data_IF_229672453637
#
_entry.id   IF_229672453637
#
_cell.length_a   1.000
_cell.length_b   1.000
_cell.length_c   1.000
_cell.angle_alpha   90.00
_cell.angle_beta   90.00
_cell.angle_gamma   90.00
#
_symmetry.space_group_name_H-M   'P 1'
#
loop_
_entity.id
_entity.type
_entity.pdbx_description
1 polymer ?
#
# COMPACT_ATOMS: atom_id res chain seq x y z
N UNK A 1 7.44 -2.40 -23.43
CA UNK A 1 7.27 -0.91 -22.89
C UNK A 1 7.91 -0.95 -21.61
N UNK A 2 9.03 0.09 -21.44
CA UNK A 2 9.96 -0.10 -20.38
C UNK A 2 8.89 0.70 -19.44
N UNK A 3 9.23 0.30 -18.13
CA UNK A 3 8.76 0.88 -16.41
C UNK A 3 9.63 1.88 -16.61
N UNK A 4 8.90 3.17 -15.78
CA UNK A 4 10.07 3.80 -15.12
C UNK A 4 10.01 3.91 -13.94
N UNK A 5 11.18 4.14 -13.17
CA UNK A 5 11.37 4.72 -11.97
C UNK A 5 11.94 5.90 -11.58
N UNK A 6 11.37 6.61 -10.89
CA UNK A 6 11.14 7.94 -9.99
C UNK A 6 11.13 7.71 -9.01
N UNK A 7 12.36 9.18 -8.61
CA UNK A 7 12.14 9.11 -7.12
C UNK A 7 11.29 10.13 -6.89
N UNK A 8 10.82 9.63 -5.66
CA UNK A 8 9.74 10.50 -4.60
C UNK A 8 10.39 11.16 -3.17
N UNK A 9 9.33 11.79 -2.15
CA UNK A 9 9.49 12.34 -0.84
C UNK A 9 10.93 11.07 -0.45
N UNK A 10 11.48 11.79 -0.04
CA UNK A 10 12.62 10.89 1.41
C UNK A 10 12.18 11.34 2.83
N UNK A 11 11.47 12.24 2.97
CA UNK A 11 10.63 12.01 4.28
C UNK A 11 9.22 12.59 4.58
N UNK A 12 8.20 12.25 5.33
CA UNK A 12 7.31 12.54 5.55
C UNK A 12 7.19 13.95 5.64
N UNK A 13 5.64 14.78 5.62
CA UNK A 13 5.12 16.22 5.61
C UNK A 13 5.98 16.71 6.99
N UNK A 14 5.55 16.49 7.92
CA UNK A 14 5.57 16.41 9.58
C UNK A 14 6.73 16.27 10.39
N UNK A 15 6.42 14.70 10.57
CA UNK A 15 6.83 13.56 11.35
C UNK A 15 7.98 13.32 10.79
N UNK A 16 9.39 13.40 12.00
CA UNK A 16 10.27 13.55 11.65
C UNK A 16 10.28 11.40 12.76
N UNK A 17 10.85 10.39 11.13
CA UNK A 17 9.79 9.19 12.22
C UNK A 17 11.43 9.10 12.69
N UNK A 18 11.03 7.94 14.07
CA UNK A 18 12.56 7.16 14.40
C UNK A 18 12.67 6.24 13.47
N UNK A 19 13.88 5.36 13.67
CA UNK A 19 14.15 3.87 12.90
C UNK A 19 12.65 2.79 13.15
N UNK A 20 12.65 2.90 12.04
CA UNK A 20 11.41 1.31 12.06
C UNK A 20 12.06 0.01 12.64
N UNK A 21 11.10 -1.12 12.49
CA UNK A 21 11.96 -1.95 12.78
C UNK A 21 12.71 -3.14 11.45
N UNK A 22 13.75 -3.49 11.71
CA UNK A 22 14.53 -4.51 10.52
C UNK A 22 13.24 -5.57 9.86
N UNK A 23 11.90 -5.20 9.78
CA UNK A 23 10.66 -6.12 9.30
C UNK A 23 11.42 -6.77 8.17
N UNK A 24 11.84 -6.30 7.14
CA UNK A 24 12.39 -6.67 5.81
C UNK A 24 13.73 -6.37 5.62
N UNK A 25 14.49 -6.66 6.97
CA UNK A 25 15.76 -6.31 6.81
C UNK A 25 16.55 -4.72 7.06
N UNK A 26 18.01 -4.56 7.01
CA UNK A 26 18.14 -3.13 7.56
C UNK A 26 18.39 -2.15 5.49
N UNK A 27 18.14 -3.16 4.63
CA UNK A 27 18.25 -2.59 3.66
C UNK A 27 17.12 -2.64 2.47
N UNK A 28 15.80 -2.82 3.59
CA UNK A 28 14.45 -3.34 3.03
C UNK A 28 14.18 -4.53 2.12
N UNK A 29 15.48 -5.18 2.05
CA UNK A 29 15.37 -5.95 0.25
C UNK A 29 15.71 -7.48 0.79
N UNK A 30 15.66 -7.85 2.44
CA UNK A 30 16.45 -9.01 3.21
C UNK A 30 17.70 -9.19 3.26
N UNK A 31 18.45 -8.42 3.36
CA UNK A 31 19.64 -8.60 3.13
C UNK A 31 20.39 -9.32 2.71
N UNK A 32 19.72 -9.44 1.74
CA UNK A 32 20.00 -10.31 0.21
C UNK A 32 21.12 -9.25 -0.98
N UNK A 33 22.27 -9.26 -0.67
CA UNK A 33 23.34 -8.44 -1.26
C UNK A 33 22.90 -9.21 -2.70
N UNK A 34 23.22 -8.75 -4.20
CA UNK A 34 23.37 -8.95 -5.39
C UNK A 34 24.05 -8.45 -6.02
N UNK A 35 25.36 -8.75 -6.63
CA UNK A 35 26.17 -8.11 -7.02
C UNK A 35 25.95 -7.36 -8.00
N UNK A 36 24.78 -7.24 -9.10
CA UNK A 36 23.98 -7.03 -10.44
C UNK A 36 23.22 -6.18 -9.81
N UNK A 37 23.07 -5.00 -8.97
CA UNK A 37 22.56 -4.06 -8.80
C UNK A 37 22.11 -3.60 -9.56
N UNK A 38 21.00 -3.09 -10.23
CA UNK A 38 20.64 -1.71 -11.43
C UNK A 38 21.05 -0.51 -10.94
N UNK A 39 22.10 0.16 -12.13
CA UNK A 39 23.06 1.37 -11.28
C UNK A 39 21.74 2.62 -11.01
N UNK A 40 21.97 3.16 -9.88
CA UNK A 40 20.87 4.50 -9.82
C UNK A 40 20.65 5.35 -10.77
N UNK A 41 21.70 5.57 -11.50
CA UNK A 41 21.46 6.47 -12.72
C UNK A 41 20.15 6.03 -13.62
N UNK A 42 19.38 5.29 -13.24
CA UNK A 42 18.22 4.76 -14.12
C UNK A 42 16.92 5.08 -13.42
N UNK A 43 17.32 5.46 -12.30
CA UNK A 43 16.11 6.68 -11.46
C UNK A 43 16.25 7.96 -12.68
N UNK A 44 14.59 8.37 -12.82
CA UNK A 44 14.89 9.42 -13.36
C UNK A 44 15.26 10.60 -12.44
N UNK A 45 15.47 11.95 -12.95
CA UNK A 45 15.85 12.99 -12.35
C UNK A 45 14.74 14.19 -11.80
N UNK A 46 13.89 13.64 -12.14
CA UNK A 46 12.40 14.28 -12.15
C UNK A 46 12.05 14.01 -11.20
N UNK A 47 11.06 14.56 -10.33
CA UNK A 47 10.56 14.27 -8.68
C UNK A 47 8.87 13.26 -9.40
N UNK A 48 9.08 12.49 -8.70
CA UNK A 48 7.64 11.98 -8.42
C UNK A 48 6.43 12.46 -8.51
N UNK A 49 6.07 13.21 -7.58
CA UNK A 49 5.30 14.32 -7.45
C UNK A 49 4.87 15.14 -8.53
N UNK A 50 5.65 15.49 -9.73
CA UNK A 50 5.77 16.47 -11.29
C UNK A 50 5.13 15.41 -11.76
N UNK A 51 5.85 13.84 -11.97
CA UNK A 51 5.50 13.21 -12.98
C UNK A 51 4.12 12.84 -13.11
N UNK A 52 3.75 12.42 -11.63
CA UNK A 52 1.93 12.17 -11.19
C UNK A 52 1.55 13.37 -11.76
N UNK A 53 1.41 14.81 -11.27
CA UNK A 53 0.82 15.83 -11.63
C UNK A 53 1.00 16.11 -13.08
N UNK A 54 1.73 15.75 -13.96
CA UNK A 54 1.71 15.54 -15.43
C UNK A 54 1.41 14.60 -15.94
N UNK A 55 0.97 13.86 -15.77
CA UNK A 55 0.44 12.07 -16.40
C UNK A 55 -1.26 12.07 -16.12
N UNK A 56 -1.74 13.03 -14.74
CA UNK A 56 -3.11 12.90 -15.02
C UNK A 56 -3.60 14.43 -15.72
N UNK A 57 -2.66 15.44 -16.08
CA UNK A 57 -3.00 16.52 -16.66
C UNK A 57 -3.01 15.99 -18.09
N UNK A 58 -2.33 15.03 -18.63
CA UNK A 58 -2.00 14.51 -20.31
C UNK A 58 -3.15 13.54 -20.41
N UNK A 59 -3.64 12.84 -19.30
CA UNK A 59 -4.79 11.30 -19.32
C UNK A 59 -5.70 11.54 -18.27
N UNK A 60 -6.44 12.68 -18.48
CA UNK A 60 -7.37 12.84 -17.03
C UNK A 60 -8.54 11.85 -16.95
N UNK A 61 -9.02 10.99 -16.38
CA UNK A 61 -9.73 9.94 -15.69
C UNK A 61 -9.43 9.18 -16.16
N UNK A 62 -8.34 8.56 -16.52
CA UNK A 62 -7.43 7.34 -17.30
C UNK A 62 -6.50 7.01 -16.33
N UNK A 63 -5.80 7.33 -15.30
CA UNK A 63 -5.02 7.08 -14.36
C UNK A 63 -5.52 6.22 -13.16
N UNK A 64 -5.32 5.13 -12.97
CA UNK A 64 -5.47 4.48 -11.99
C UNK A 64 -4.41 4.46 -10.90
N UNK A 65 -4.09 4.88 -9.66
CA UNK A 65 -2.71 4.53 -8.88
C UNK A 65 -3.31 3.66 -7.64
N UNK A 66 -1.99 2.72 -7.41
CA UNK A 66 -1.73 1.97 -6.32
C UNK A 66 -0.91 2.47 -5.73
N UNK A 67 -0.98 3.07 -4.43
CA UNK A 67 -0.57 3.31 -3.30
C UNK A 67 -0.06 2.21 -2.20
N UNK A 68 1.60 1.63 -2.29
CA UNK A 68 1.25 0.93 -1.59
C UNK A 68 2.62 0.86 -0.63
N UNK A 69 2.85 2.64 -0.28
CA UNK A 69 3.74 3.13 0.89
C UNK A 69 2.73 4.53 1.68
N UNK A 70 3.94 5.06 2.10
CA UNK A 70 3.05 6.29 3.02
C UNK A 70 2.43 6.86 2.29
N UNK A 71 1.74 8.07 2.05
CA UNK A 71 1.07 8.64 1.28
C UNK A 71 1.49 9.91 0.70
N UNK A 72 3.02 10.65 1.23
CA UNK A 72 3.53 11.64 1.05
C UNK A 72 3.21 12.54 -0.30
N UNK A 73 3.80 11.83 -1.40
CA UNK A 73 3.77 12.60 -2.55
C UNK A 73 2.48 12.53 -3.01
N UNK A 74 1.46 11.46 -2.84
CA UNK A 74 0.06 12.15 -3.12
C UNK A 74 -0.75 12.98 -2.50
N UNK A 75 -0.25 13.58 -0.93
CA UNK A 75 -0.77 14.43 -0.49
C UNK A 75 0.02 15.76 -0.79
N UNK A 76 1.26 15.75 -1.53
CA UNK A 76 2.19 17.12 -2.14
C UNK A 76 1.35 17.65 -3.22
N UNK A 77 1.41 16.20 -4.22
CA UNK A 77 0.69 16.23 -5.69
C UNK A 77 -0.64 17.40 -5.39
N UNK A 78 -1.34 16.77 -4.40
CA UNK A 78 -2.77 17.31 -4.53
C UNK A 78 -2.70 19.12 -3.57
N UNK A 79 -1.93 18.74 -3.27
CA UNK A 79 -1.23 20.65 -2.53
C UNK A 79 -1.12 21.34 -3.49
N UNK A 80 0.10 20.69 -4.83
CA UNK A 80 0.30 21.78 -5.55
C UNK A 80 -0.77 21.79 -6.73
N UNK A 81 -1.49 21.10 -7.08
CA UNK A 81 -2.42 21.16 -7.92
C UNK A 81 -3.82 20.07 -7.42
N UNK A 82 -4.78 21.09 -6.99
CA UNK A 82 -5.54 20.72 -6.12
C UNK A 82 -6.83 19.60 -7.07
N UNK A 83 -6.35 19.63 -8.92
CA UNK A 83 -7.65 19.12 -9.63
C UNK A 83 -6.82 17.23 -9.80
N UNK A 84 -5.80 17.07 -8.96
CA UNK A 84 -5.02 16.15 -8.88
C UNK A 84 -6.19 14.91 -9.07
N UNK A 85 -6.40 15.11 -7.74
CA UNK A 85 -7.22 13.57 -7.43
C UNK A 85 -8.93 13.81 -8.00
N UNK A 86 -9.17 15.07 -8.83
CA UNK A 86 -10.60 14.62 -9.32
C UNK A 86 -10.18 14.04 -10.97
N UNK A 87 -8.54 14.44 -11.52
CA UNK A 87 -8.44 13.58 -12.53
C UNK A 87 -7.97 12.18 -12.56
N UNK A 88 -7.87 11.72 -11.78
CA UNK A 88 -7.54 10.58 -11.42
C UNK A 88 -9.08 9.26 -11.64
N UNK A 89 -8.68 8.49 -12.44
CA UNK A 89 -9.86 7.67 -12.27
C UNK A 89 -9.84 6.46 -11.17
N UNK A 90 -9.68 5.72 -10.49
CA UNK A 90 -9.42 5.09 -9.08
C UNK A 90 -7.95 5.73 -8.31
N UNK A 91 -8.52 5.51 -7.00
CA UNK A 91 -6.96 5.51 -6.33
C UNK A 91 -7.28 3.95 -5.17
N UNK A 92 -6.14 3.27 -5.48
CA UNK A 92 -6.23 1.87 -4.47
C UNK A 92 -4.98 2.29 -3.65
N UNK A 93 -5.59 2.19 -1.88
CA UNK A 93 -4.41 2.27 -1.43
C UNK A 93 -4.52 1.18 -0.25
N UNK A 94 -3.16 0.37 0.09
CA UNK A 94 -2.86 -0.51 0.84
C UNK A 94 -2.16 0.38 2.19
N UNK A 95 -3.03 0.69 3.43
CA UNK A 95 -2.49 0.76 4.48
C UNK A 95 -3.37 1.37 5.49
N UNK A 96 -3.28 2.02 6.79
CA UNK A 96 -4.14 2.22 7.71
C UNK A 96 -4.81 0.61 8.41
N UNK A 97 -5.63 1.54 8.93
CA UNK A 97 -6.42 0.56 9.93
C UNK A 97 -7.88 0.33 10.35
N UNK A 98 -8.82 -0.36 10.03
CA UNK A 98 -10.27 -0.19 10.76
C UNK A 98 -10.92 -0.59 12.20
N UNK A 99 -10.07 -1.62 12.87
CA UNK A 99 -10.29 -1.61 13.99
C UNK A 99 -9.48 -1.51 15.04
N UNK A 100 -8.60 -1.01 14.57
CA UNK A 100 -7.18 -0.04 15.41
C UNK A 100 -6.12 -1.01 16.14
N UNK A 101 -6.44 -2.19 15.39
CA UNK A 101 -4.92 -3.16 15.13
C UNK A 101 -4.07 -2.53 14.27
N UNK A 102 -3.09 -2.21 15.13
CA UNK A 102 -1.72 -1.84 14.42
C UNK A 102 -0.48 -3.01 14.49
N UNK A 103 0.45 -2.21 13.62
CA UNK A 103 1.67 -3.11 13.08
C UNK A 103 3.02 -2.71 13.43
N UNK A 104 3.03 -1.48 13.71
CA UNK A 104 4.41 -0.74 13.90
C UNK A 104 3.63 -0.57 15.07
N UNK A 105 3.02 0.58 15.98
CA UNK A 105 2.29 0.59 16.72
C UNK A 105 1.28 -0.07 17.42
N UNK A 106 0.85 0.04 18.96
CA UNK A 106 -0.95 -0.50 19.28
C UNK A 106 -2.07 -0.44 18.85
N UNK A 107 -1.57 0.62 17.48
CA UNK A 107 -3.14 1.39 17.08
C UNK A 107 -2.67 1.63 15.76
N UNK A 108 -1.64 1.96 15.38
CA UNK A 108 -1.33 2.46 13.98
C UNK A 108 -0.96 1.11 12.91
N UNK A 109 -0.99 1.54 11.54
CA UNK A 109 -0.53 0.80 11.14
C UNK A 109 0.94 1.58 10.13
N UNK A 110 2.15 0.54 9.92
CA UNK A 110 3.55 1.44 9.27
C UNK A 110 2.70 2.59 8.32
N UNK A 111 2.12 2.72 7.47
CA UNK A 111 2.05 3.68 6.22
C UNK A 111 1.83 4.39 7.04
N UNK A 112 0.35 4.52 7.45
CA UNK A 112 -0.33 5.20 7.91
C UNK A 112 0.49 5.88 9.17
N UNK A 113 1.09 5.05 9.46
CA UNK A 113 2.04 6.15 10.89
C UNK A 113 3.12 6.86 10.30
N UNK A 114 4.00 6.56 9.55
CA UNK A 114 4.98 6.85 8.70
C UNK A 114 4.69 8.55 8.08
N UNK A 115 3.64 8.63 7.63
CA UNK A 115 3.24 10.24 7.21
C UNK A 115 1.65 10.23 7.98
N UNK A 116 1.14 10.53 8.68
CA UNK A 116 -0.13 10.63 9.09
C UNK A 116 -1.23 11.99 8.39
N UNK A 117 0.04 12.85 8.14
CA UNK A 117 -0.39 14.09 7.72
C UNK A 117 -0.75 13.89 6.39
N UNK A 118 0.01 13.51 5.89
CA UNK A 118 -0.31 13.31 3.91
C UNK A 118 -1.60 11.80 4.59
N UNK A 119 -1.62 11.10 5.23
CA UNK A 119 -2.90 10.27 4.60
C UNK A 119 -4.24 10.55 5.22
N UNK A 120 -4.40 11.90 6.28
CA UNK A 120 -5.54 12.78 6.35
C UNK A 120 -5.90 13.85 5.52
N UNK A 121 -5.09 14.45 4.46
CA UNK A 121 -5.44 15.11 3.57
C UNK A 121 -5.85 13.92 2.52
N UNK A 122 -5.05 13.06 2.16
CA UNK A 122 -5.76 12.00 1.10
C UNK A 122 -7.22 11.53 1.37
N UNK A 123 -7.07 10.83 2.60
CA UNK A 123 -8.30 10.35 2.85
C UNK A 123 -9.91 11.43 2.72
N UNK A 124 -9.28 12.75 3.39
CA UNK A 124 -10.80 13.47 3.49
C UNK A 124 -10.68 14.65 2.70
N UNK A 125 -9.71 14.53 1.31
CA UNK A 125 -9.62 16.20 0.35
C UNK A 125 -9.70 15.15 -0.56
N UNK A 126 -9.21 13.80 -1.25
CA UNK A 126 -9.50 13.22 -2.43
C UNK A 126 -10.80 13.24 -2.83
N UNK A 127 -10.82 13.47 -4.20
CA UNK A 127 -12.16 13.72 -4.97
C UNK A 127 -12.42 12.19 -5.99
N UNK A 128 -11.63 11.95 -6.36
CA UNK A 128 -11.90 10.26 -6.81
C UNK A 128 -12.43 9.28 -6.00
N UNK A 129 -12.80 8.08 -6.62
CA UNK A 129 -12.88 6.87 -5.69
C UNK A 129 -11.59 6.39 -5.21
N UNK A 130 -11.65 6.64 -3.91
CA UNK A 130 -10.69 5.85 -2.75
C UNK A 130 -10.96 3.74 -2.51
N UNK A 131 -10.50 2.92 -2.95
CA UNK A 131 -10.60 1.56 -2.08
C UNK A 131 -9.24 2.01 -1.35
N UNK A 132 -10.27 1.46 -0.12
CA UNK A 132 -8.59 1.11 1.00
C UNK A 132 -8.92 -0.15 1.48
N UNK A 133 -7.40 -0.83 1.33
CA UNK A 133 -7.31 -2.25 1.93
C UNK A 133 -6.10 -1.92 3.44
N UNK A 134 -6.84 -1.75 3.84
CA UNK A 134 -6.10 -1.54 6.01
C UNK A 134 -5.53 -2.99 5.95
N UNK A 135 -4.60 -2.77 7.11
CA UNK A 135 -3.73 -3.75 7.05
C UNK A 135 -4.97 -5.02 7.79
N UNK A 136 -5.63 -4.86 8.18
CA UNK A 136 -6.47 -5.99 8.93
C UNK A 136 -7.07 -6.92 8.09
N UNK A 137 -7.20 -6.35 6.78
CA UNK A 137 -7.98 -7.11 5.76
C UNK A 137 -6.76 -7.82 5.35
N UNK A 138 -5.33 -7.66 5.38
CA UNK A 138 -4.26 -8.42 4.83
C UNK A 138 -3.82 -9.61 6.06
N UNK A 139 -3.79 -9.33 7.08
CA UNK A 139 -4.09 -10.55 8.00
C UNK A 139 -4.89 -11.50 7.31
N UNK A 140 -6.46 -11.15 7.88
CA UNK A 140 -7.38 -11.94 7.48
C UNK A 140 -7.31 -12.83 6.03
N UNK A 141 -6.66 -11.89 5.02
CA UNK A 141 -6.42 -12.64 3.95
C UNK A 141 -4.99 -13.39 3.50
N UNK A 142 -4.12 -13.69 4.80
CA UNK A 142 -3.11 -14.16 4.85
C UNK A 142 -3.44 -15.47 3.95
N UNK A 143 -1.83 -16.05 2.61
CA UNK A 143 -1.91 -17.33 2.09
C UNK A 143 -1.50 -18.42 3.37
N UNK A 144 -2.27 -19.29 3.18
CA UNK A 144 -1.58 -21.01 3.81
C UNK A 144 -0.48 -20.24 2.92
N UNK A 145 0.51 -21.30 4.41
CA UNK A 145 2.10 -21.60 4.35
C UNK A 145 2.74 -22.26 3.41
N UNK A 146 1.47 -23.38 3.15
CA UNK A 146 1.55 -24.63 1.98
C UNK A 146 1.52 -24.14 0.73
N UNK A 147 0.85 -23.20 0.57
CA UNK A 147 0.28 -22.36 -0.30
C UNK A 147 1.83 -21.81 -0.60
N UNK A 148 1.98 -20.83 -0.09
CA UNK A 148 3.53 -20.21 0.01
C UNK A 148 4.71 -20.95 -0.53
N UNK A 149 4.59 -21.79 0.08
CA UNK A 149 5.58 -23.17 0.15
C UNK A 149 5.38 -23.51 -1.79
N UNK A 150 4.73 -23.63 -2.28
CA UNK A 150 4.15 -23.73 -3.80
C UNK A 150 4.27 -23.27 -4.58
N UNK A 151 4.38 -21.88 -4.57
CA UNK A 151 4.90 -20.46 -4.98
C UNK A 151 6.22 -20.30 -5.12
N UNK A 152 6.85 -20.85 -4.00
CA UNK A 152 8.20 -20.51 -3.92
C UNK A 152 8.87 -21.37 -4.53
N UNK A 153 8.61 -22.62 -5.05
CA UNK A 153 8.91 -23.76 -5.45
C UNK A 153 8.63 -23.73 -7.17
N UNK A 154 8.17 -22.54 -7.62
CA UNK A 154 8.25 -22.12 -9.23
C UNK A 154 9.91 -21.77 -9.64
N UNK A 155 9.92 -22.45 -11.05
CA UNK A 155 10.85 -21.99 -11.84
C UNK A 155 11.00 -20.59 -12.36
N UNK A 156 10.14 -19.61 -12.22
CA UNK A 156 10.22 -18.37 -12.70
C UNK A 156 11.20 -17.20 -11.75
N UNK A 157 11.49 -16.45 -12.69
CA UNK A 157 12.52 -15.43 -11.61
C UNK A 157 11.64 -14.86 -10.94
N UNK A 158 10.32 -14.30 -10.36
CA UNK A 158 10.16 -13.85 -9.30
C UNK A 158 9.45 -14.75 -8.23
N UNK A 159 9.63 -16.02 -8.77
CA UNK A 159 9.75 -17.05 -7.45
C UNK A 159 11.18 -17.04 -7.40
N UNK A 160 12.15 -16.89 -8.11
CA UNK A 160 13.66 -16.79 -7.85
C UNK A 160 14.13 -15.81 -6.65
N UNK A 161 13.38 -14.26 -7.29
CA UNK A 161 13.43 -13.30 -6.37
C UNK A 161 12.88 -13.65 -4.69
N UNK A 162 12.31 -14.54 -4.84
CA UNK A 162 10.77 -14.48 -3.43
C UNK A 162 11.78 -15.19 -2.51
N UNK A 163 12.62 -16.08 -3.34
CA UNK A 163 13.77 -16.97 -2.60
C UNK A 163 14.74 -16.21 -1.76
N UNK A 164 15.11 -15.23 -2.85
CA UNK A 164 16.44 -14.60 -2.27
C UNK A 164 16.09 -13.77 -1.19
N UNK A 165 15.28 -12.53 -1.47
CA UNK A 165 14.63 -11.29 -0.51
C UNK A 165 14.34 -11.88 0.76
N UNK A 166 13.42 -13.19 0.77
CA UNK A 166 12.81 -13.58 2.01
C UNK A 166 13.94 -14.58 2.89
N UNK A 167 14.83 -15.13 2.42
CA UNK A 167 15.61 -16.62 2.90
C UNK A 167 16.33 -16.28 4.28
N UNK A 168 16.29 -14.66 4.95
CA UNK A 168 16.66 -14.23 6.21
C UNK A 168 15.75 -13.62 6.84
N UNK A 169 14.28 -14.03 6.17
CA UNK A 169 12.81 -13.10 7.33
C UNK A 169 11.86 -14.50 7.36
N UNK A 170 11.84 -15.25 6.61
CA UNK A 170 11.39 -16.12 6.43
C UNK A 170 11.09 -16.99 8.03
N UNK A 171 11.74 -17.33 8.11
CA UNK A 171 12.09 -17.97 9.77
C UNK A 171 11.08 -17.46 10.80
N UNK A 172 11.60 -15.94 10.36
CA UNK A 172 10.69 -15.23 11.70
C UNK A 172 9.12 -15.58 11.10
N UNK A 173 8.86 -14.85 10.03
CA UNK A 173 6.94 -14.65 9.60
C UNK A 173 6.36 -16.18 9.87
N UNK A 174 7.52 -17.17 9.58
CA UNK A 174 6.76 -19.08 9.63
C UNK A 174 6.07 -19.11 11.21
N UNK A 175 6.43 -17.97 12.37
CA UNK A 175 6.45 -18.01 13.20
C UNK A 175 4.28 -17.41 12.99
N UNK A 176 4.38 -16.66 12.74
CA UNK A 176 2.65 -16.17 12.59
C UNK A 176 1.65 -17.42 11.40
N UNK A 177 0.49 -17.02 11.78
CA UNK A 177 -0.35 -18.07 11.23
C UNK A 177 -0.62 -18.46 9.72
N UNK A 178 -0.14 -17.46 9.19
CA UNK A 178 -0.36 -17.11 7.87
C UNK A 178 0.81 -16.54 7.18
N UNK A 179 1.17 -16.12 5.60
CA UNK A 179 1.90 -15.22 4.59
C UNK A 179 1.06 -14.45 4.57
N UNK A 180 1.14 -12.79 5.09
CA UNK A 180 0.53 -12.13 4.47
C UNK A 180 1.30 -11.12 3.49
N UNK A 181 -0.05 -10.92 2.74
CA UNK A 181 0.37 -10.19 1.15
C UNK A 181 -0.19 -9.19 0.93
N UNK A 182 0.02 -7.89 1.62
CA UNK A 182 -0.35 -6.78 1.74
C UNK A 182 -0.34 -5.93 0.95
N UNK A 183 0.78 -5.80 0.03
CA UNK A 183 0.18 -4.77 -1.01
C UNK A 183 0.03 -5.69 -2.68
N UNK A 184 0.01 -7.05 -2.23
CA UNK A 184 -0.42 -7.64 -3.57
C UNK A 184 -2.14 -7.50 -3.50
N UNK A 185 -2.89 -7.62 -2.37
CA UNK A 185 -4.33 -7.23 -2.27
C UNK A 185 -4.86 -6.42 -2.50
N UNK A 186 -4.17 -4.86 -2.62
CA UNK A 186 -4.74 -3.52 -3.03
C UNK A 186 -4.18 -3.77 -4.51
N UNK A 187 -3.28 -4.60 -4.93
CA UNK A 187 -2.66 -4.74 -6.38
C UNK A 187 -3.62 -5.63 -7.37
N UNK A 188 -4.07 -6.75 -6.13
CA UNK A 188 -5.22 -7.30 -6.94
C UNK A 188 -6.98 -6.95 -7.11
N UNK A 189 -6.93 -6.31 -6.53
CA UNK A 189 -8.23 -5.04 -6.50
C UNK A 189 -7.96 -4.11 -7.41
N UNK A 190 -6.97 -3.72 -7.62
CA UNK A 190 -6.77 -2.67 -8.82
C UNK A 190 -6.68 -3.36 -10.44
N UNK A 191 -6.17 -4.65 -10.63
CA UNK A 191 -6.67 -4.93 -11.85
C UNK A 191 -7.85 -6.24 -11.57
N UNK A 192 -8.33 -6.57 -10.78
CA UNK A 192 -9.56 -7.44 -11.06
C UNK A 192 -10.39 -7.61 -10.16
N UNK A 193 -11.31 -6.61 -10.38
CA UNK A 193 -12.15 -6.00 -9.25
C UNK A 193 -13.20 -7.14 -8.77
N UNK A 194 -13.65 -8.28 -9.25
CA UNK A 194 -14.03 -9.38 -8.72
C UNK A 194 -12.73 -10.45 -7.61
N UNK A 195 -12.03 -9.36 -7.55
CA UNK A 195 -11.24 -10.10 -6.43
C UNK A 195 -11.63 -9.58 -4.92
N UNK A 196 -12.70 -8.49 -5.17
CA UNK A 196 -13.10 -7.45 -4.23
C UNK A 196 -14.91 -8.40 -3.28
N UNK A 197 -14.85 -9.13 -2.56
CA UNK A 197 -16.02 -9.61 -2.15
C UNK A 197 -17.15 -8.32 -1.16
N UNK A 198 -16.53 -7.70 -0.43
CA UNK A 198 -17.02 -7.22 0.69
C UNK A 198 -16.60 -5.72 0.87
N UNK A 199 -17.17 -4.64 1.02
CA UNK A 199 -16.78 -3.65 1.10
C UNK A 199 -17.85 -2.71 1.77
N UNK A 200 -17.53 -1.60 2.53
CA UNK A 200 -18.27 -0.09 2.81
C UNK A 200 -18.01 1.07 2.93
N UNK A 201 -18.87 2.06 2.35
CA UNK A 201 -18.63 2.85 1.73
C UNK A 201 -18.77 4.06 3.18
N UNK A 202 -17.45 4.53 3.65
CA UNK A 202 -17.49 4.82 5.07
C UNK A 202 -16.75 6.40 5.10
N UNK A 203 -17.19 7.48 5.80
CA UNK A 203 -16.60 8.67 6.36
C UNK A 203 -15.17 7.61 7.06
N UNK A 204 -14.23 8.35 7.05
CA UNK A 204 -12.96 8.43 7.77
C UNK A 204 -11.96 9.84 8.05
N UNK A 205 -10.96 9.24 9.09
CA UNK A 205 -10.07 10.61 9.31
C UNK A 205 -8.84 9.91 10.05
N UNK A 206 -7.75 10.65 10.26
CA UNK A 206 -6.80 9.95 11.02
C UNK A 206 -6.58 10.61 12.03
N UNK A 207 -5.94 10.04 13.01
CA UNK A 207 -5.81 10.33 14.16
C UNK A 207 -4.27 11.18 14.55
N UNK A 208 -4.45 12.54 14.39
CA UNK A 208 -2.94 12.99 14.49
C UNK A 208 -2.26 13.74 16.05
N UNK A 209 -3.09 13.78 17.07
CA UNK A 209 -2.57 14.34 18.75
C UNK A 209 -2.47 13.23 19.21
N UNK A 210 -3.01 11.75 19.16
CA UNK A 210 -3.49 11.41 20.23
C UNK A 210 -1.81 10.76 20.94
N UNK A 211 -1.55 10.84 22.09
CA UNK A 211 -0.25 10.09 22.21
C UNK A 211 0.17 8.14 22.18
N UNK A 212 -1.32 7.93 22.20
CA UNK A 212 -1.23 6.24 21.64
C UNK A 212 -1.77 5.99 20.49
N UNK A 213 -2.49 6.82 19.69
CA UNK A 213 -3.75 6.58 18.62
C UNK A 213 -3.26 7.37 18.02
N UNK A 214 -1.86 7.98 17.54
CA UNK A 214 -1.15 9.24 16.27
C UNK A 214 -1.23 8.21 15.52
N UNK A 215 -1.72 8.26 14.20
CA UNK A 215 -1.54 7.23 13.02
C UNK A 215 -2.98 6.35 12.65
N UNK A 216 -3.86 6.09 13.49
CA UNK A 216 -4.97 5.33 13.59
C UNK A 216 -5.77 6.10 12.29
N UNK A 217 -6.59 5.02 11.52
CA UNK A 217 -7.41 5.19 10.71
C UNK A 217 -8.77 5.42 12.03
N UNK A 218 -9.78 6.23 11.76
CA UNK A 218 -10.82 6.40 12.35
C UNK A 218 -11.96 6.40 12.16
N UNK A 219 -12.55 5.77 11.53
CA UNK A 219 -13.81 5.02 10.62
C UNK A 219 -15.32 5.84 11.89
N UNK A 220 -15.96 6.60 10.84
CA UNK A 220 -17.38 6.91 11.28
C UNK A 220 -18.30 5.98 10.63
N UNK A 221 -18.49 4.70 11.63
CA UNK A 221 -19.67 3.88 11.39
C UNK A 221 -21.00 4.11 10.86
N UNK A 222 -21.26 5.51 12.16
CA UNK A 222 -22.49 6.03 12.20
C UNK A 222 -23.13 6.80 10.80
N UNK A 223 -22.04 7.09 10.64
CA UNK A 223 -21.54 8.67 9.17
C UNK A 223 -21.90 9.61 9.82
N UNK A 224 -21.85 10.30 11.10
CA UNK A 224 -22.13 11.30 11.37
C UNK A 224 -21.69 12.21 10.83
N UNK A 225 -20.74 12.01 10.16
CA UNK A 225 -19.95 13.11 9.75
C UNK A 225 -20.71 13.20 8.15
N UNK A 226 -21.66 13.85 8.04
CA UNK A 226 -22.70 14.03 6.71
C UNK A 226 -22.42 14.97 5.27
N UNK A 227 -20.97 15.19 5.18
CA UNK A 227 -20.72 15.93 4.05
C UNK A 227 -19.24 15.86 4.38
N UNK A 228 -18.52 14.77 4.63
CA UNK A 228 -17.24 14.11 4.91
C UNK A 228 -17.38 12.97 3.53
N UNK A 229 -15.74 13.15 2.88
CA UNK A 229 -15.76 12.03 1.89
C UNK A 229 -15.75 10.72 2.58
N UNK A 230 -15.92 9.68 1.57
CA UNK A 230 -16.68 9.05 2.08
C UNK A 230 -15.36 7.79 1.00
N UNK A 231 -14.88 6.78 1.43
CA UNK A 231 -13.94 6.44 0.87
C UNK A 231 -14.87 4.84 1.01
N UNK A 232 -13.94 3.77 -0.18
CA UNK A 232 -14.44 2.40 -0.23
C UNK A 232 -13.70 1.65 1.14
N UNK A 233 -14.00 1.00 2.07
CA UNK A 233 -13.18 0.11 2.53
C UNK A 233 -13.34 -1.15 2.64
N UNK A 234 -12.38 -1.59 1.77
CA UNK A 234 -12.75 -3.51 1.66
C UNK A 234 -12.47 -4.31 3.12
N UNK A 235 -13.15 -5.37 3.09
CA UNK A 235 -13.53 -5.91 3.94
C UNK A 235 -13.07 -7.43 4.26
N UNK A 236 -13.34 -7.88 2.54
CA UNK A 236 -13.51 -9.46 2.16
C UNK A 236 -12.98 -9.28 1.10
N UNK A 237 -11.85 -10.27 0.84
CA UNK A 237 -11.65 -10.69 -0.23
C UNK A 237 -11.48 -12.27 -0.83
N UNK A 238 -12.11 -12.87 -2.60
CA UNK A 238 -11.80 -13.44 -3.04
C UNK A 238 -10.55 -14.14 -2.94
N UNK A 239 -10.01 -15.16 -2.20
CA UNK A 239 -8.30 -15.67 -2.09
C UNK A 239 -8.63 -16.27 -3.03
N UNK A 240 -9.26 -17.46 -3.46
CA UNK A 240 -9.17 -18.37 -4.61
C UNK A 240 -8.79 -17.90 -5.89
N UNK A 241 -9.12 -16.61 -6.51
CA UNK A 241 -9.28 -15.60 -7.27
C UNK A 241 -7.89 -14.90 -6.83
N UNK A 242 -7.56 -14.28 -5.91
CA UNK A 242 -5.91 -13.88 -5.62
C UNK A 242 -4.74 -15.09 -5.79
N UNK A 243 -4.90 -16.30 -5.12
CA UNK A 243 -4.21 -16.97 -5.28
C UNK A 243 -4.19 -17.68 -7.05
N UNK A 244 -5.28 -17.95 -7.42
CA UNK A 244 -4.97 -17.88 -9.68
C UNK A 244 -4.17 -17.20 -9.86
N UNK A 245 -4.39 -16.07 -9.39
CA UNK A 245 -3.73 -14.43 -10.32
C UNK A 245 -1.93 -14.36 -9.94
N UNK A 246 -1.75 -14.79 -8.54
CA UNK A 246 0.01 -15.30 -7.92
C UNK A 246 0.29 -16.81 -8.69
N UNK A 247 -0.38 -17.46 -8.91
CA UNK A 247 0.46 -18.84 -9.78
C UNK A 247 0.10 -18.49 -11.12
N UNK A 248 -0.72 -17.16 -12.05
CA UNK A 248 -0.30 -17.21 -13.25
C UNK A 248 0.80 -16.10 -13.31
N UNK A 249 1.35 -15.17 -12.03
CA UNK A 249 2.50 -14.25 -12.32
C UNK A 249 3.50 -14.88 -11.78
N UNK A 250 3.90 -16.15 -11.39
CA UNK A 250 4.59 -16.92 -10.97
C UNK A 250 5.21 -17.97 -11.96
N UNK A 251 4.53 -18.37 -12.70
CA UNK A 251 4.16 -19.72 -13.39
C UNK A 251 5.16 -19.93 -14.64
N UNK A 252 5.48 -18.34 -14.84
CA UNK A 252 6.53 -18.68 -15.93
C UNK A 252 7.60 -18.81 -15.71
#
# INVERSE_FOLDING_TARGET
MAIIVIGGSDHALITQLEKGDDYFGTDGFGDAPDPNLPSLDLVQKEHSVWAMIENVKKYPGQITLVAMGPLTDLALAHRFYPQFSQQLKFCFIMGGNYRAEGNITRSAEFNAYLDPEAAKIVLTEFQCEISLFPWELCVDCGLPWDFYDKLRKKSGKEAELMRVIEKNLISNWKKKPSYVICDELAMAGAIDESTVTEFKHVPIDVELRGQFTRGQFVIDWDKRSKDAVKIRLVTKMNMDRVMEMLLDTYGN
#
